data_IF_688261126437
#
_entry.id   IF_688261126437
#
_cell.length_a   1.000
_cell.length_b   1.000
_cell.length_c   1.000
_cell.angle_alpha   90.00
_cell.angle_beta   90.00
_cell.angle_gamma   90.00
#
_symmetry.space_group_name_H-M   'P 1'
#
loop_
_entity.id
_entity.type
_entity.pdbx_description
1 polymer ?
#
# COMPACT_ATOMS: atom_id res chain seq x y z
N UNK A 1 -3.32 -10.90 -6.83
CA UNK A 1 -4.19 -10.97 -5.12
C UNK A 1 -3.67 -10.07 -4.48
N UNK A 2 -2.73 -10.37 -4.58
CA UNK A 2 -1.51 -9.63 -3.35
C UNK A 2 -1.23 -8.30 -3.95
N UNK A 3 -0.69 -8.02 -5.37
CA UNK A 3 -0.62 -6.79 -5.99
C UNK A 3 -1.96 -5.62 -5.85
N UNK A 4 -2.93 -6.28 -5.52
CA UNK A 4 -4.55 -4.92 -5.87
C UNK A 4 -5.32 -4.97 -4.74
N UNK A 5 -4.95 -6.16 -3.59
CA UNK A 5 -5.49 -6.10 -2.29
C UNK A 5 -3.98 -4.70 -1.62
N UNK A 6 -2.97 -4.64 -2.02
CA UNK A 6 -1.77 -3.83 -1.83
C UNK A 6 -2.02 -2.30 -2.15
N UNK A 7 -2.86 -1.66 -3.59
CA UNK A 7 -3.30 -0.62 -3.86
C UNK A 7 -4.56 -0.18 -2.65
N UNK A 8 -5.27 -0.91 -1.97
CA UNK A 8 -6.03 -0.88 -0.92
C UNK A 8 -5.79 -0.58 0.43
N UNK A 9 -4.65 -1.71 0.80
CA UNK A 9 -3.84 -1.78 1.95
C UNK A 9 -2.86 -0.47 1.74
N UNK A 10 -2.25 -0.39 0.75
CA UNK A 10 -0.85 0.74 0.66
C UNK A 10 -1.81 1.87 0.61
N UNK A 11 -2.98 2.16 0.18
CA UNK A 11 -3.06 3.44 0.03
C UNK A 11 -4.32 3.66 1.44
N UNK A 12 -4.07 2.87 2.36
CA UNK A 12 -4.89 2.57 3.61
C UNK A 12 -3.59 2.80 4.34
N UNK A 13 -2.15 2.55 4.31
CA UNK A 13 -1.24 2.72 4.56
C UNK A 13 -0.49 3.95 4.21
N UNK A 14 -0.45 4.39 3.03
CA UNK A 14 0.23 6.01 2.84
C UNK A 14 -0.05 6.99 3.63
N UNK A 15 -1.71 6.89 3.77
CA UNK A 15 -2.18 7.45 4.44
C UNK A 15 -2.38 7.82 5.84
N UNK A 16 -1.20 6.66 6.37
CA UNK A 16 -0.94 6.70 7.87
C UNK A 16 0.55 7.43 8.18
N UNK A 17 1.40 7.21 7.39
CA UNK A 17 2.58 8.15 7.74
C UNK A 17 3.24 7.57 8.76
N UNK A 18 3.03 6.18 9.06
CA UNK A 18 3.64 6.18 10.62
C UNK A 18 3.57 4.54 10.46
N UNK A 19 5.12 3.43 10.79
CA UNK A 19 4.75 2.35 10.51
C UNK A 19 5.02 1.68 11.86
N UNK A 20 4.94 0.23 11.72
CA UNK A 20 5.28 -0.68 12.94
C UNK A 20 5.28 -1.78 13.39
N UNK A 21 5.57 -2.66 14.39
CA UNK A 21 6.03 -3.84 14.40
C UNK A 21 4.86 -4.85 14.61
N UNK A 22 5.05 -6.22 14.47
CA UNK A 22 4.45 -7.68 15.14
C UNK A 22 4.77 -8.28 15.88
N UNK A 23 3.72 -9.46 16.36
CA UNK A 23 3.78 -10.41 17.24
C UNK A 23 3.50 -12.08 16.50
N UNK A 24 3.82 -13.23 16.37
CA UNK A 24 3.67 -14.21 15.72
C UNK A 24 3.35 -15.39 16.22
N UNK A 25 3.03 -16.21 15.41
CA UNK A 25 3.06 -18.12 16.27
C UNK A 25 3.75 -18.90 16.17
N UNK A 26 4.02 -19.60 17.13
CA UNK A 26 5.11 -20.23 17.76
C UNK A 26 5.83 -21.76 16.87
N UNK A 27 5.32 -22.65 15.98
CA UNK A 27 6.03 -23.42 15.20
C UNK A 27 7.53 -23.09 14.68
N UNK A 28 7.30 -22.29 13.58
CA UNK A 28 8.36 -21.88 12.79
C UNK A 28 9.37 -20.93 13.23
N UNK A 29 9.12 -20.44 14.57
CA UNK A 29 9.42 -19.32 14.85
C UNK A 29 11.08 -19.09 15.32
N UNK A 30 11.57 -20.24 15.85
CA UNK A 30 12.33 -20.29 16.58
C UNK A 30 13.70 -20.16 15.79
N UNK A 31 13.93 -19.99 14.52
CA UNK A 31 14.56 -19.42 13.34
C UNK A 31 14.58 -18.11 12.70
N UNK A 32 13.23 -17.52 12.37
CA UNK A 32 13.12 -16.41 12.74
C UNK A 32 13.29 -15.11 14.00
N UNK A 33 13.22 -15.62 15.00
CA UNK A 33 13.24 -14.94 16.20
C UNK A 33 15.04 -14.30 16.28
N UNK A 34 15.81 -15.52 16.06
CA UNK A 34 17.27 -15.31 16.27
C UNK A 34 17.80 -14.56 14.98
N UNK A 35 17.42 -14.10 14.06
CA UNK A 35 17.32 -13.25 13.29
C UNK A 35 16.83 -11.12 13.71
N UNK A 36 16.03 -11.24 13.82
CA UNK A 36 15.04 -10.18 14.33
C UNK A 36 15.89 -9.92 15.63
N UNK A 37 16.56 -10.48 16.67
CA UNK A 37 17.46 -9.81 17.27
C UNK A 37 18.85 -9.41 17.49
N UNK A 38 19.16 -10.35 16.15
CA UNK A 38 20.40 -10.51 15.65
C UNK A 38 20.09 -8.75 14.80
N UNK A 39 19.29 -8.38 14.00
CA UNK A 39 18.97 -7.14 13.40
C UNK A 39 18.91 -5.95 14.26
N UNK A 40 18.10 -6.29 15.34
CA UNK A 40 17.79 -5.08 16.44
C UNK A 40 19.38 -5.18 17.37
N UNK A 41 20.30 -6.37 17.33
CA UNK A 41 21.32 -5.88 18.39
C UNK A 41 22.30 -5.73 17.11
N UNK A 42 22.50 -5.57 16.13
CA UNK A 42 23.01 -5.15 14.61
C UNK A 42 22.96 -3.42 14.26
N UNK A 43 21.58 -3.21 14.96
CA UNK A 43 21.23 -1.87 14.58
C UNK A 43 21.62 -1.29 16.17
N UNK A 44 21.83 -1.21 17.01
CA UNK A 44 22.22 -1.00 18.59
C UNK A 44 23.59 -0.75 18.37
N UNK A 45 24.34 -2.26 18.00
CA UNK A 45 25.84 -2.13 17.80
C UNK A 45 26.21 -0.83 16.98
N UNK A 46 25.89 -0.70 15.76
CA UNK A 46 26.00 0.54 15.00
C UNK A 46 26.04 1.74 15.40
N UNK A 47 24.94 2.07 16.56
CA UNK A 47 24.31 2.73 17.09
C UNK A 47 25.47 3.21 18.09
N UNK A 48 26.34 2.21 18.66
CA UNK A 48 26.88 2.51 19.90
C UNK A 48 28.58 2.91 18.94
N UNK A 49 28.80 2.21 17.95
CA UNK A 49 29.81 2.57 17.11
C UNK A 49 29.98 3.89 16.04
N UNK A 50 28.94 4.74 15.61
CA UNK A 50 28.69 5.83 15.38
C UNK A 50 29.61 6.48 15.79
N UNK A 51 30.80 7.40 15.61
CA UNK A 51 31.39 8.13 16.10
C UNK A 51 30.48 9.50 16.54
N UNK A 52 30.86 10.51 17.34
CA UNK A 52 30.17 11.73 17.88
C UNK A 52 29.98 12.91 16.54
N UNK A 53 30.26 12.31 15.76
CA UNK A 53 29.73 13.52 14.29
C UNK A 53 28.28 13.37 13.72
N UNK A 54 27.55 12.19 14.05
CA UNK A 54 26.53 11.99 13.54
C UNK A 54 25.29 13.10 14.72
N UNK A 55 24.61 14.42 14.09
CA UNK A 55 23.92 15.20 14.22
C UNK A 55 22.76 14.65 15.08
N UNK A 56 22.28 13.55 14.38
CA UNK A 56 20.92 13.02 14.53
C UNK A 56 21.05 11.89 14.06
N UNK A 57 20.55 10.69 14.80
CA UNK A 57 19.45 9.30 14.04
C UNK A 57 18.57 8.96 14.61
N UNK A 58 17.51 8.65 14.17
CA UNK A 58 16.21 8.20 14.29
C UNK A 58 16.18 6.44 13.77
N UNK A 59 15.40 5.88 15.07
CA UNK A 59 14.97 4.50 14.38
C UNK A 59 12.99 4.39 14.80
N UNK A 60 12.84 4.32 13.40
CA UNK A 60 11.54 3.79 13.32
C UNK A 60 11.01 2.43 13.70
N UNK A 61 10.20 2.25 13.95
CA UNK A 61 10.19 0.90 14.22
C UNK A 61 8.24 0.35 14.25
N UNK A 62 7.88 -0.34 13.02
CA UNK A 62 6.80 -0.43 12.60
C UNK A 62 5.74 -1.66 12.19
N UNK A 63 4.23 -2.06 13.16
CA UNK A 63 3.61 -3.13 12.28
C UNK A 63 2.12 -2.56 12.34
N UNK A 64 1.48 -2.99 11.33
CA UNK A 64 0.13 -2.88 10.62
C UNK A 64 -0.53 -4.11 10.76
N UNK A 65 -1.79 -4.30 11.09
CA UNK A 65 -2.03 -5.65 11.18
C UNK A 65 -3.91 -4.91 10.28
N UNK A 66 -4.09 -5.78 9.15
CA UNK A 66 -5.60 -5.82 8.41
C UNK A 66 -5.84 -7.04 8.53
N UNK A 67 -7.31 -7.28 9.10
CA UNK A 67 -7.80 -8.56 9.22
C UNK A 67 -9.50 -8.34 8.81
N UNK A 68 -9.77 -9.02 7.70
CA UNK A 68 -10.86 -9.06 7.16
C UNK A 68 -11.61 -10.31 7.51
N UNK A 69 -12.59 -10.41 8.42
CA UNK A 69 -13.37 -11.42 9.08
C UNK A 69 -14.17 -11.50 7.95
N UNK A 70 -14.53 -12.72 7.53
CA UNK A 70 -15.35 -13.76 7.15
C UNK A 70 -15.98 -14.59 8.07
N UNK A 71 -17.13 -15.68 7.77
CA UNK A 71 -17.73 -16.27 8.08
C UNK A 71 -16.82 -17.68 7.58
N UNK A 72 -16.30 -17.70 6.42
CA UNK A 72 -15.93 -18.86 5.60
C UNK A 72 -14.30 -18.57 5.44
N UNK A 73 -13.69 -17.62 5.44
CA UNK A 73 -12.10 -17.42 4.91
C UNK A 73 -12.09 -15.86 5.71
N UNK A 74 -10.99 -15.67 6.26
CA UNK A 74 -10.38 -14.43 6.29
C UNK A 74 -9.63 -14.21 6.13
N UNK A 75 -9.36 -12.87 5.34
CA UNK A 75 -7.87 -12.70 5.15
C UNK A 75 -7.39 -12.13 6.09
N UNK A 76 -6.06 -12.13 6.64
CA UNK A 76 -5.22 -11.15 7.37
C UNK A 76 -3.65 -10.84 6.74
N UNK A 77 -3.52 -9.71 7.07
CA UNK A 77 -2.25 -9.12 6.47
C UNK A 77 -1.64 -8.53 7.75
N UNK A 78 -0.28 -8.82 8.18
CA UNK A 78 0.42 -8.70 8.89
C UNK A 78 1.70 -7.60 7.87
N UNK A 79 2.38 -6.28 8.57
CA UNK A 79 2.85 -5.56 8.12
C UNK A 79 3.98 -4.85 9.03
N UNK A 80 5.12 -5.68 9.26
CA UNK A 80 6.33 -5.14 10.01
C UNK A 80 7.25 -4.52 9.14
N UNK A 81 7.18 -3.25 9.52
CA UNK A 81 8.54 -2.09 9.23
C UNK A 81 9.41 -1.79 10.06
N UNK A 82 10.65 -1.62 9.43
CA UNK A 82 11.61 -0.74 10.15
C UNK A 82 12.77 0.12 9.38
N UNK A 83 13.10 1.54 10.28
CA UNK A 83 13.48 2.10 9.26
C UNK A 83 14.27 3.03 10.49
N UNK A 84 15.86 3.29 9.72
CA UNK A 84 16.63 3.81 10.11
C UNK A 84 17.29 5.31 9.35
N UNK A 85 17.22 6.51 10.25
CA UNK A 85 17.82 7.99 9.41
C UNK A 85 19.08 8.38 10.22
N UNK A 86 19.82 8.72 9.21
CA UNK A 86 21.65 9.32 10.28
C UNK A 86 21.66 9.76 9.19
N UNK A 87 21.85 11.83 10.09
CA UNK A 87 22.39 12.71 9.81
C UNK A 87 23.64 12.96 9.68
N UNK A 88 24.77 12.17 9.37
CA UNK A 88 26.28 13.08 9.04
C UNK A 88 26.52 14.37 9.65
N UNK A 89 25.72 14.82 9.13
CA UNK A 89 26.16 16.24 8.83
C UNK A 89 24.54 16.97 9.00
N UNK A 90 23.84 18.48 8.73
CA UNK A 90 23.15 19.66 8.54
C UNK A 90 22.87 19.27 7.03
N UNK A 91 23.89 18.53 5.77
CA UNK A 91 23.78 19.03 4.74
C UNK A 91 23.23 17.23 4.31
N UNK A 92 23.38 16.09 4.68
CA UNK A 92 23.66 14.81 4.41
C UNK A 92 22.48 13.92 5.72
N UNK A 93 21.95 13.56 5.27
CA UNK A 93 21.07 12.29 5.87
C UNK A 93 20.81 11.07 4.73
N UNK A 94 21.49 10.19 5.25
CA UNK A 94 20.98 8.42 4.79
C UNK A 94 20.23 7.95 5.25
N UNK A 95 19.26 7.20 4.87
CA UNK A 95 18.12 6.17 5.15
C UNK A 95 18.06 5.26 4.76
N UNK A 96 17.78 3.82 5.94
CA UNK A 96 17.56 2.61 5.33
C UNK A 96 16.46 1.75 5.84
N UNK A 97 15.59 1.17 4.83
CA UNK A 97 14.02 0.71 5.06
C UNK A 97 13.94 -0.46 5.14
N UNK A 98 13.37 -1.13 5.58
CA UNK A 98 12.86 -2.59 5.73
C UNK A 98 11.71 -2.56 5.40
N UNK A 99 10.67 -3.58 4.77
CA UNK A 99 9.58 -3.78 5.26
C UNK A 99 9.05 -5.08 4.34
N UNK A 100 8.20 -6.26 5.39
CA UNK A 100 7.27 -7.12 5.12
C UNK A 100 6.20 -7.12 5.01
N UNK A 101 5.63 -7.68 4.32
CA UNK A 101 3.97 -8.06 4.24
C UNK A 101 3.64 -9.53 3.93
N UNK A 102 3.70 -9.96 5.11
CA UNK A 102 2.94 -11.32 5.82
C UNK A 102 1.49 -11.72 5.06
N UNK A 103 1.16 -12.42 4.31
CA UNK A 103 -0.19 -12.85 3.92
C UNK A 103 -0.33 -14.18 4.43
N UNK A 104 -1.97 -13.94 5.76
CA UNK A 104 -3.10 -15.45 5.44
C UNK A 104 -4.01 -15.40 5.35
N UNK A 105 -4.65 -16.67 4.88
CA UNK A 105 -5.83 -16.77 4.93
C UNK A 105 -6.44 -16.26 3.44
N UNK A 106 -7.81 -16.72 3.03
CA UNK A 106 -8.30 -15.83 1.54
C UNK A 106 -9.14 -15.41 2.20
N UNK A 107 -9.61 -14.17 1.18
CA UNK A 107 -10.67 -13.71 0.80
C UNK A 107 -11.91 -14.21 0.26
N UNK A 108 -13.12 -14.19 1.01
CA UNK A 108 -13.74 -15.28 0.36
C UNK A 108 -13.80 -15.67 -1.53
N UNK A 109 -13.40 -16.83 -1.10
CA UNK A 109 -13.79 -17.51 -2.37
C UNK A 109 -14.81 -18.45 -2.57
N UNK A 110 -15.59 -18.09 -3.93
CA UNK A 110 -16.73 -18.93 -4.25
C UNK A 110 -16.80 -19.99 -4.52
N UNK A 111 -16.09 -20.95 -3.23
CA UNK A 111 -16.44 -22.63 -3.64
C UNK A 111 -18.06 -22.33 -4.27
N UNK A 112 -18.53 -22.83 -4.89
CA UNK A 112 -19.85 -22.84 -5.38
C UNK A 112 -20.24 -24.44 -5.55
N UNK A 113 -21.62 -24.37 -5.10
CA UNK A 113 -22.09 -25.77 -5.28
C UNK A 113 -23.12 -25.89 -6.32
N UNK A 114 -22.82 -26.54 -7.10
CA UNK A 114 -23.15 -26.43 -8.79
C UNK A 114 -23.29 -25.25 -9.87
N UNK A 115 -22.56 -25.22 -10.42
CA UNK A 115 -21.91 -24.45 -11.32
C UNK A 115 -22.47 -23.83 -12.61
N UNK A 116 -23.99 -23.74 -11.95
CA UNK A 116 -24.67 -23.33 -13.01
C UNK A 116 -25.07 -21.77 -12.87
N UNK A 117 -25.01 -21.39 -11.68
CA UNK A 117 -24.80 -19.75 -11.51
C UNK A 117 -23.60 -19.04 -10.80
N UNK A 118 -22.52 -19.71 -11.21
CA UNK A 118 -21.45 -19.22 -10.65
C UNK A 118 -20.28 -18.33 -12.35
N UNK A 119 -20.46 -16.85 -12.11
CA UNK A 119 -19.52 -16.12 -12.95
C UNK A 119 -18.35 -15.96 -12.62
N UNK A 120 -17.70 -15.99 -12.14
CA UNK A 120 -16.40 -15.83 -11.01
C UNK A 120 -15.65 -16.47 -10.64
N UNK A 121 -14.65 -17.61 -10.66
CA UNK A 121 -14.19 -18.24 -10.23
C UNK A 121 -12.82 -17.37 -9.27
N UNK A 122 -13.00 -17.31 -7.98
CA UNK A 122 -12.04 -16.06 -7.74
C UNK A 122 -11.10 -18.06 -7.22
N UNK A 123 -9.74 -18.42 -7.25
CA UNK A 123 -9.63 -19.27 -6.67
C UNK A 123 -8.79 -18.50 -5.51
N UNK A 124 -9.32 -18.68 -4.75
CA UNK A 124 -8.48 -18.26 -3.05
C UNK A 124 -8.49 -19.51 -2.14
N UNK A 125 -7.50 -20.54 -2.64
CA UNK A 125 -6.70 -21.51 -1.76
C UNK A 125 -6.36 -21.05 -0.55
N UNK A 126 -6.39 -21.44 0.43
CA UNK A 126 -5.51 -21.29 1.43
C UNK A 126 -4.25 -20.61 0.98
N UNK A 127 -3.66 -18.59 1.02
CA UNK A 127 -2.58 -18.17 0.52
C UNK A 127 -1.77 -18.31 1.77
N UNK A 128 -0.66 -18.61 1.98
CA UNK A 128 0.04 -17.64 2.75
C UNK A 128 1.56 -17.13 1.98
N UNK A 129 1.88 -15.99 2.10
CA UNK A 129 2.65 -15.62 0.79
C UNK A 129 3.73 -14.48 2.19
N UNK A 130 4.81 -14.19 1.80
CA UNK A 130 5.47 -13.06 2.12
C UNK A 130 6.48 -12.31 1.01
N UNK A 131 6.22 -11.10 0.85
CA UNK A 131 6.55 -10.31 0.84
C UNK A 131 8.31 -9.26 1.30
N UNK A 132 9.00 -9.07 0.89
CA UNK A 132 10.67 -8.13 1.14
C UNK A 132 10.74 -7.12 0.29
N UNK A 133 10.76 -6.28 1.03
CA UNK A 133 10.94 -4.81 0.31
C UNK A 133 12.41 -4.23 1.03
N UNK A 134 13.47 -3.85 0.57
CA UNK A 134 14.26 -3.12 1.54
C UNK A 134 14.68 -1.93 0.40
N UNK A 135 14.98 -0.59 1.28
CA UNK A 135 14.80 0.34 0.62
C UNK A 135 16.10 1.06 1.07
N UNK A 136 17.08 1.68 0.37
CA UNK A 136 18.08 2.70 0.70
C UNK A 136 18.04 3.85 -0.07
N UNK A 137 18.66 5.13 1.08
CA UNK A 137 18.76 5.98 0.08
C UNK A 137 19.49 7.18 1.09
N UNK A 138 19.63 8.48 0.15
CA UNK A 138 20.37 9.59 1.31
C UNK A 138 18.94 10.66 0.11
N UNK A 139 19.44 11.58 1.34
CA UNK A 139 18.83 13.09 1.12
C UNK A 139 20.22 14.02 1.04
N UNK A 140 20.08 15.10 0.28
CA UNK A 140 21.34 16.09 0.11
C UNK A 140 20.24 17.63 0.63
N UNK A 141 20.85 18.26 1.35
CA UNK A 141 19.87 19.43 1.87
C UNK A 141 20.69 20.91 1.34
N UNK A 142 20.49 21.37 0.60
CA UNK A 142 20.73 22.89 0.89
C UNK A 142 20.77 24.38 0.85
N UNK A 143 20.74 24.95 1.71
CA UNK A 143 19.63 26.25 2.32
C UNK A 143 18.42 25.13 2.10
N UNK A 144 17.18 25.98 1.19
CA UNK A 144 15.97 25.88 0.96
C UNK A 144 15.85 24.93 0.73
N UNK A 145 16.50 24.19 -0.30
CA UNK A 145 16.19 22.90 -0.88
C UNK A 145 17.04 21.63 -0.94
N UNK A 146 15.96 20.76 -0.72
CA UNK A 146 16.28 18.95 -0.80
C UNK A 146 16.63 18.18 -2.02
N UNK A 147 17.15 17.39 -2.31
CA UNK A 147 17.19 16.46 -3.42
C UNK A 147 17.33 14.96 -2.54
N UNK A 148 16.52 13.91 -2.71
CA UNK A 148 16.13 13.15 -2.26
C UNK A 148 16.58 12.10 -3.47
N UNK A 149 17.16 11.02 -3.42
CA UNK A 149 17.09 9.12 -3.60
C UNK A 149 17.16 8.58 -3.01
N UNK A 150 16.74 7.19 -3.79
CA UNK A 150 16.55 6.28 -3.06
C UNK A 150 16.08 4.71 -4.07
N UNK A 151 16.73 3.79 -4.32
CA UNK A 151 16.80 2.65 -4.52
C UNK A 151 15.69 1.18 -3.76
N UNK A 152 14.76 0.54 -3.97
CA UNK A 152 14.06 -0.19 -3.67
C UNK A 152 14.08 -1.68 -4.31
N UNK A 153 14.27 -2.50 -3.58
CA UNK A 153 14.49 -3.36 -4.22
C UNK A 153 13.37 -4.96 -3.13
N UNK A 154 12.28 -5.20 -4.01
CA UNK A 154 11.34 -6.08 -3.58
C UNK A 154 11.42 -7.58 -4.06
N UNK A 155 11.03 -8.61 -3.37
CA UNK A 155 11.16 -9.97 -3.54
C UNK A 155 9.93 -10.49 -2.64
N UNK A 156 9.26 -12.01 -3.62
CA UNK A 156 8.12 -12.58 -3.33
C UNK A 156 8.42 -13.61 -4.12
N UNK A 157 7.71 -14.76 -3.55
CA UNK A 157 7.69 -16.48 -4.54
C UNK A 157 7.48 -16.29 -6.01
N UNK A 158 6.29 -15.08 -6.38
CA UNK A 158 6.03 -15.09 -7.86
C UNK A 158 6.36 -13.68 -8.31
N UNK A 159 6.95 -12.52 -7.67
CA UNK A 159 7.10 -11.24 -8.36
C UNK A 159 8.81 -10.51 -7.35
N UNK A 160 8.56 -9.79 -8.20
CA UNK A 160 10.53 -9.05 -8.18
C UNK A 160 10.27 -7.81 -8.50
N UNK A 161 10.74 -6.74 -7.67
CA UNK A 161 10.47 -5.33 -8.00
C UNK A 161 12.11 -4.63 -7.69
N UNK A 162 12.22 -3.57 -8.27
CA UNK A 162 13.40 -3.01 -8.68
C UNK A 162 12.77 -1.43 -8.97
N UNK A 163 12.96 -0.48 -8.14
CA UNK A 163 12.56 0.62 -8.42
C UNK A 163 13.51 1.46 -7.83
N UNK A 164 13.90 2.57 -8.45
CA UNK A 164 14.49 3.83 -8.03
C UNK A 164 13.87 5.22 -8.26
N UNK A 165 13.94 6.02 -7.11
CA UNK A 165 13.09 7.36 -7.04
C UNK A 165 13.84 8.39 -6.65
N UNK A 166 13.75 9.79 -7.14
CA UNK A 166 14.08 10.69 -6.90
C UNK A 166 13.45 11.67 -6.90
N UNK A 167 13.49 12.61 -5.79
CA UNK A 167 12.78 14.26 -5.53
C UNK A 167 13.23 15.15 -4.97
N UNK A 168 13.04 16.15 -5.47
CA UNK A 168 13.58 17.48 -5.31
C UNK A 168 12.24 18.26 -4.71
N UNK A 169 12.99 19.24 -3.39
CA UNK A 169 11.65 20.33 -3.05
C UNK A 169 12.60 21.53 -2.57
N UNK A 170 11.98 22.40 -2.47
CA UNK A 170 12.47 23.80 -2.34
C UNK A 170 11.32 24.73 -1.77
N UNK A 171 11.62 25.50 -0.70
CA UNK A 171 11.08 26.51 0.19
C UNK A 171 11.05 27.65 -0.56
N UNK A 172 10.18 28.50 -0.21
CA UNK A 172 9.71 29.61 -0.74
C UNK A 172 9.38 31.03 -0.04
N UNK A 173 9.23 32.27 0.04
CA UNK A 173 8.20 33.27 0.77
C UNK A 173 8.53 32.93 1.87
N UNK A 174 9.85 32.98 2.74
CA UNK A 174 10.12 32.53 3.89
C UNK A 174 9.30 31.27 4.63
N UNK A 175 9.71 30.12 3.81
CA UNK A 175 9.11 29.11 4.11
C UNK A 175 7.78 28.45 3.91
N UNK A 176 7.10 29.90 3.53
CA UNK A 176 5.59 29.74 3.42
C UNK A 176 4.77 28.97 2.09
N UNK A 177 5.39 28.83 1.15
CA UNK A 177 5.13 28.40 0.01
C UNK A 177 6.67 26.91 -0.08
N UNK A 178 5.98 25.78 -0.42
CA UNK A 178 7.22 24.77 -0.89
C UNK A 178 6.24 24.35 -2.35
N UNK A 179 7.35 23.92 -3.21
CA UNK A 179 7.05 22.87 -4.02
C UNK A 179 8.01 21.58 -3.77
N UNK A 180 7.71 21.00 -4.84
CA UNK A 180 7.78 19.32 -4.24
C UNK A 180 7.61 18.52 -5.84
N UNK A 181 8.61 17.56 -6.28
CA UNK A 181 8.62 17.04 -7.65
C UNK A 181 9.38 15.74 -7.08
N UNK A 182 8.68 14.53 -7.96
CA UNK A 182 9.01 13.36 -7.13
C UNK A 182 9.45 12.51 -8.59
N UNK A 183 9.99 11.43 -8.82
CA UNK A 183 9.93 10.94 -10.19
C UNK A 183 10.61 9.08 -9.39
N UNK A 184 9.87 8.62 -10.11
CA UNK A 184 10.00 7.13 -9.88
C UNK A 184 10.00 6.21 -10.75
N UNK A 185 10.81 5.29 -11.22
CA UNK A 185 10.99 3.94 -11.66
C UNK A 185 11.05 2.93 -11.60
N UNK A 186 10.45 2.16 -12.01
CA UNK A 186 9.69 0.54 -11.36
C UNK A 186 9.98 -0.29 -12.36
N UNK A 187 10.81 -1.60 -12.32
CA UNK A 187 10.97 -3.11 -13.26
C UNK A 187 10.80 -3.87 -12.40
N UNK A 188 9.71 -4.32 -12.75
CA UNK A 188 9.57 -5.63 -12.10
C UNK A 188 9.14 -7.08 -13.12
N UNK A 189 9.23 -7.53 -12.28
CA UNK A 189 8.88 -9.21 -12.67
C UNK A 189 7.90 -9.73 -12.34
N UNK A 190 6.78 -10.30 -13.33
CA UNK A 190 5.75 -11.41 -12.10
C UNK A 190 5.55 -12.32 -13.13
N UNK A 191 5.19 -13.43 -12.25
CA UNK A 191 4.97 -14.95 -12.63
C UNK A 191 3.91 -15.36 -12.90
N UNK A 192 3.78 -15.99 -14.31
CA UNK A 192 2.41 -16.08 -15.07
C UNK A 192 2.95 -17.47 -15.04
N UNK A 193 1.32 -18.16 -15.89
CA UNK A 193 1.52 -19.54 -17.05
C UNK A 193 1.88 -19.63 -18.01
N UNK A 194 2.76 -20.05 -18.73
CA UNK A 194 3.27 -20.07 -19.93
C UNK A 194 2.47 -20.03 -20.85
N UNK A 195 2.12 -19.00 -21.98
CA UNK A 195 1.32 -19.19 -22.96
C UNK A 195 2.11 -18.32 -24.19
N UNK A 196 1.83 -18.72 -25.48
CA UNK A 196 2.26 -18.22 -26.79
C UNK A 196 1.37 -17.25 -26.95
N UNK A 197 2.47 -15.89 -27.75
CA UNK A 197 1.41 -15.09 -28.16
C UNK A 197 0.25 -15.05 -29.09
N UNK A 198 0.13 -15.93 -29.58
CA UNK A 198 -0.68 -17.30 -30.63
C UNK A 198 -1.95 -17.80 -29.97
N UNK A 199 -1.74 -18.16 -28.63
CA UNK A 199 -2.81 -18.88 -28.10
C UNK A 199 -4.08 -18.03 -27.61
N UNK A 200 -5.33 -18.35 -28.24
CA UNK A 200 -6.65 -17.25 -27.62
C UNK A 200 -6.77 -17.07 -26.36
N UNK A 201 -6.45 -15.55 -26.32
CA UNK A 201 -6.56 -15.26 -24.26
C UNK A 201 -7.56 -16.16 -23.66
N UNK A 202 -9.07 -16.42 -23.87
CA UNK A 202 -9.98 -17.44 -23.17
C UNK A 202 -9.29 -19.07 -23.13
N UNK A 203 -7.86 -19.32 -23.86
CA UNK A 203 -7.26 -20.55 -23.54
C UNK A 203 -6.58 -20.59 -23.04
N UNK A 204 -5.88 -19.54 -22.02
CA UNK A 204 -4.66 -19.42 -21.21
C UNK A 204 -5.30 -19.49 -19.75
N UNK A 205 -4.81 -20.40 -19.17
CA UNK A 205 -4.42 -20.97 -17.46
C UNK A 205 -4.05 -20.25 -16.44
N UNK A 206 -4.54 -19.38 -15.51
CA UNK A 206 -4.42 -19.40 -14.20
C UNK A 206 -3.43 -19.68 -13.90
N UNK A 207 -2.54 -19.35 -12.69
CA UNK A 207 -1.70 -20.16 -12.52
C UNK A 207 -2.05 -20.35 -10.75
N UNK A 208 -1.29 -21.72 -10.85
CA UNK A 208 -2.14 -22.35 -9.49
C UNK A 208 -0.78 -22.00 -8.62
N UNK A 209 -1.34 -22.31 -6.94
CA UNK A 209 -0.28 -22.05 -6.40
C UNK A 209 0.66 -23.25 -5.10
N UNK A 210 0.71 -24.58 -6.40
CA UNK A 210 1.35 -25.35 -5.99
C UNK A 210 3.11 -25.02 -5.80
N UNK A 211 3.34 -24.22 -6.86
CA UNK A 211 5.03 -24.73 -7.34
C UNK A 211 5.61 -22.92 -7.52
N UNK A 212 6.56 -22.99 -7.20
CA UNK A 212 7.48 -21.75 -6.98
C UNK A 212 7.51 -20.86 -8.23
N UNK A 213 7.78 -19.70 -8.35
CA UNK A 213 8.41 -19.07 -9.63
C UNK A 213 9.76 -18.83 -9.95
N UNK A 214 10.21 -18.01 -10.79
CA UNK A 214 11.54 -18.16 -11.38
C UNK A 214 12.20 -19.11 -11.27
N UNK A 215 11.53 -20.28 -11.42
CA UNK A 215 12.76 -22.08 -11.64
C UNK A 215 12.45 -22.18 -13.59
N UNK A 216 13.25 -23.10 -13.51
CA UNK A 216 13.04 -23.34 -14.71
C UNK A 216 11.94 -24.55 -15.32
N UNK A 217 11.15 -24.17 -14.77
CA UNK A 217 9.72 -24.95 -15.05
C UNK A 217 8.95 -24.36 -16.26
N UNK A 218 8.94 -25.11 -17.82
CA UNK A 218 8.53 -24.75 -18.86
C UNK A 218 7.40 -24.10 -18.88
N UNK A 219 6.44 -24.59 -17.71
CA UNK A 219 4.63 -24.09 -17.68
C UNK A 219 4.57 -22.68 -17.03
N UNK A 220 5.80 -22.21 -16.28
CA UNK A 220 6.20 -20.97 -16.16
C UNK A 220 6.61 -19.73 -17.21
N UNK A 221 6.24 -18.90 -16.94
CA UNK A 221 6.87 -17.65 -17.45
C UNK A 221 6.94 -16.19 -16.67
N UNK A 222 8.44 -15.60 -16.99
CA UNK A 222 8.07 -14.33 -16.80
C UNK A 222 7.86 -13.04 -17.30
N UNK A 223 6.99 -12.60 -17.00
CA UNK A 223 6.56 -11.00 -17.30
C UNK A 223 7.03 -10.21 -17.00
N UNK A 224 7.26 -8.75 -17.79
CA UNK A 224 7.84 -7.69 -17.30
C UNK A 224 6.84 -6.48 -17.35
N UNK A 225 6.80 -5.88 -16.10
CA UNK A 225 5.94 -4.68 -15.65
C UNK A 225 6.71 -3.51 -15.51
N UNK A 226 6.82 -1.84 -16.30
CA UNK A 226 7.50 -1.21 -16.56
C UNK A 226 6.29 -0.40 -15.75
N UNK A 227 6.85 0.58 -14.70
CA UNK A 227 6.07 1.58 -13.79
C UNK A 227 6.90 2.90 -13.87
N UNK A 228 6.20 3.83 -14.05
CA UNK A 228 6.83 5.23 -14.00
C UNK A 228 5.72 6.42 -13.46
N UNK A 229 5.67 6.87 -12.17
CA UNK A 229 5.73 7.48 -11.19
C UNK A 229 6.11 9.07 -11.07
N UNK A 230 5.33 9.70 -11.30
CA UNK A 230 5.20 11.69 -11.56
C UNK A 230 4.64 11.97 -10.25
N UNK A 231 5.24 12.98 -9.51
CA UNK A 231 4.05 13.49 -8.35
C UNK A 231 4.48 15.03 -8.71
N UNK A 232 3.78 16.27 -8.50
CA UNK A 232 3.95 17.28 -8.15
C UNK A 232 3.03 17.98 -6.80
N UNK A 233 3.59 18.48 -6.02
CA UNK A 233 2.93 18.93 -4.46
C UNK A 233 3.20 20.42 -4.62
N UNK A 234 2.14 21.14 -4.08
CA UNK A 234 2.30 22.53 -3.83
C UNK A 234 1.75 22.57 -2.17
N UNK A 235 2.60 23.24 -1.21
CA UNK A 235 1.94 23.62 0.15
C UNK A 235 2.22 25.01 0.44
N UNK A 236 1.54 25.66 0.38
CA UNK A 236 1.37 26.97 1.09
C UNK A 236 0.71 27.04 2.58
N UNK A 237 1.31 27.89 3.15
CA UNK A 237 1.02 28.20 4.40
C UNK A 237 0.56 29.90 4.58
N UNK A 238 -0.97 30.36 4.37
CA UNK A 238 -1.41 31.44 4.30
C UNK A 238 -1.20 32.08 5.65
N UNK A 239 -2.23 31.65 6.89
CA UNK A 239 -1.51 32.18 8.18
C UNK A 239 -1.40 31.02 9.01
N UNK A 240 -0.78 31.53 10.22
CA UNK A 240 -0.05 30.17 11.40
C UNK A 240 -1.09 29.03 11.67
N UNK A 241 -2.59 29.74 11.68
CA UNK A 241 -3.31 28.70 11.55
C UNK A 241 -3.69 27.78 10.12
N UNK A 242 -3.68 28.21 9.17
CA UNK A 242 -4.60 27.68 8.10
C UNK A 242 -3.03 27.60 6.73
N UNK A 243 -3.37 26.39 6.08
CA UNK A 243 -2.34 25.53 5.09
C UNK A 243 -3.27 25.09 4.37
N UNK A 244 -2.66 25.10 2.83
CA UNK A 244 -3.40 24.09 2.12
C UNK A 244 -2.35 23.34 1.29
N UNK A 245 -2.59 22.32 0.55
CA UNK A 245 -1.57 21.36 -0.15
C UNK A 245 -2.74 21.11 -1.51
N UNK A 246 -1.73 20.87 -2.66
CA UNK A 246 -2.21 20.74 -4.05
C UNK A 246 -1.46 19.64 -3.83
N UNK A 247 -1.34 18.62 -4.41
CA UNK A 247 -1.22 17.37 -4.86
C UNK A 247 -1.46 16.64 -6.61
N UNK A 248 -0.71 17.01 -7.55
CA UNK A 248 -0.90 16.41 -8.67
C UNK A 248 0.15 14.90 -8.92
N UNK A 249 -0.48 13.72 -8.90
CA UNK A 249 -0.09 12.49 -9.54
C UNK A 249 -0.33 11.98 -10.32
N UNK A 250 0.79 11.29 -11.62
CA UNK A 250 0.44 9.83 -12.51
C UNK A 250 1.43 9.06 -12.42
N UNK A 251 0.93 8.11 -12.77
CA UNK A 251 1.88 6.86 -12.81
C UNK A 251 1.45 6.21 -14.14
N UNK A 252 2.49 5.95 -15.24
CA UNK A 252 2.51 5.07 -16.37
C UNK A 252 3.00 3.54 -16.31
N UNK A 253 1.94 2.76 -16.82
CA UNK A 253 2.46 1.24 -15.93
C UNK A 253 2.53 0.95 -18.09
N UNK A 254 3.22 -0.45 -17.70
CA UNK A 254 3.16 -1.07 -19.04
C UNK A 254 3.70 -2.52 -18.73
N UNK A 255 3.27 -3.47 -19.93
CA UNK A 255 3.66 -4.79 -19.18
C UNK A 255 2.01 -5.88 -19.13
N UNK A 256 2.40 -6.77 -18.14
CA UNK A 256 1.18 -7.78 -17.50
C UNK A 256 1.02 -7.08 -16.30
N UNK A 257 -0.48 -6.56 -16.35
CA UNK A 257 -1.53 -6.16 -15.57
C UNK A 257 -2.73 -6.65 -14.77
N UNK A 258 -2.34 -8.30 -15.31
CA UNK A 258 -3.27 -8.56 -14.69
C UNK A 258 -2.94 -9.54 -13.58
N UNK A 259 -4.20 -9.93 -12.38
CA UNK A 259 -3.48 -11.07 -11.59
C UNK A 259 -3.68 -12.52 -12.16
N UNK A 260 -2.54 -12.83 -12.19
CA UNK A 260 -1.89 -14.37 -12.77
C UNK A 260 -2.54 -15.77 -12.42
N UNK A 261 -3.36 -15.37 -10.93
CA UNK A 261 -4.31 -16.36 -10.22
C UNK A 261 -5.78 -16.10 -10.51
N UNK A 262 -5.97 -15.24 -11.10
CA UNK A 262 -7.52 -15.13 -11.16
C UNK A 262 -8.44 -15.63 -12.62
N UNK A 263 -9.13 -16.16 -12.45
CA UNK A 263 -10.01 -16.62 -13.70
C UNK A 263 -11.26 -16.31 -13.84
N UNK A 264 -11.94 -16.03 -14.88
CA UNK A 264 -13.02 -16.01 -14.80
C UNK A 264 -13.75 -17.58 -15.35
N UNK A 265 -14.95 -17.79 -15.24
CA UNK A 265 -16.02 -18.60 -15.99
C UNK A 265 -16.74 -17.81 -17.10
N UNK A 266 -15.95 -19.14 -17.90
CA UNK A 266 -16.51 -18.19 -19.60
C UNK A 266 -17.50 -19.32 -20.37
N UNK A 267 -17.97 -20.15 -19.62
CA UNK A 267 -18.89 -21.05 -20.75
C UNK A 267 -20.12 -21.31 -19.64
N UNK A 268 -21.26 -22.04 -19.94
CA UNK A 268 -21.78 -22.45 -19.37
C UNK A 268 -21.44 -23.96 -18.61
N UNK A 269 -20.78 -24.45 -19.51
CA UNK A 269 -19.82 -25.77 -19.03
C UNK A 269 -18.96 -25.76 -18.18
N UNK A 270 -18.83 -24.29 -17.67
CA UNK A 270 -17.89 -24.25 -16.31
C UNK A 270 -16.39 -23.84 -17.00
N UNK A 271 -16.65 -23.67 -18.39
CA UNK A 271 -14.27 -23.29 -18.96
C UNK A 271 -14.24 -22.08 -17.83
N UNK A 272 -13.09 -22.10 -17.35
CA UNK A 272 -12.02 -21.01 -17.12
C UNK A 272 -11.26 -20.48 -17.84
N UNK A 273 -11.32 -19.07 -17.99
CA UNK A 273 -10.27 -18.74 -18.86
C UNK A 273 -9.31 -17.50 -17.49
N UNK A 274 -8.28 -17.57 -17.90
CA UNK A 274 -6.74 -16.44 -17.21
C UNK A 274 -7.49 -15.26 -17.66
N UNK A 275 -8.23 -13.87 -16.37
CA UNK A 275 -8.59 -12.34 -16.79
C UNK A 275 -7.46 -11.73 -18.01
N UNK A 276 -7.81 -11.30 -18.98
CA UNK A 276 -6.42 -10.45 -19.72
C UNK A 276 -7.32 -9.10 -19.69
N UNK A 277 -6.56 -8.27 -19.22
CA UNK A 277 -6.30 -7.09 -18.71
C UNK A 277 -5.47 -6.22 -19.92
N UNK A 278 -5.73 -4.97 -20.16
CA UNK A 278 -4.53 -3.96 -21.04
C UNK A 278 -3.25 -4.00 -20.77
N UNK A 279 -2.25 -3.83 -21.49
CA UNK A 279 -1.06 -3.93 -20.92
C UNK A 279 -0.53 -2.48 -20.84
N UNK A 280 -1.69 -1.73 -20.95
CA UNK A 280 -1.23 -0.22 -20.72
C UNK A 280 -2.55 0.63 -19.80
N UNK A 281 -1.75 0.75 -18.72
CA UNK A 281 -2.73 2.16 -18.14
C UNK A 281 -1.64 3.36 -17.47
N UNK A 282 -2.57 4.28 -17.85
CA UNK A 282 -2.10 5.45 -17.18
C UNK A 282 -3.31 6.01 -16.31
N UNK A 283 -2.50 6.28 -15.45
CA UNK A 283 -2.88 7.15 -13.84
C UNK A 283 -3.49 8.41 -13.80
N UNK A 284 -4.05 8.90 -13.36
CA UNK A 284 -3.74 10.21 -12.79
C UNK A 284 -4.61 10.63 -11.78
N UNK A 285 -4.14 11.81 -10.77
CA UNK A 285 -5.19 12.01 -9.64
C UNK A 285 -4.47 13.63 -8.69
N UNK A 286 -5.80 13.89 -8.35
CA UNK A 286 -5.50 15.43 -7.91
C UNK A 286 -6.08 15.48 -6.82
N UNK A 287 -5.47 15.77 -5.41
CA UNK A 287 -5.21 16.18 -4.12
C UNK A 287 -5.41 17.23 -3.79
N UNK A 288 -6.88 17.68 -3.50
CA UNK A 288 -6.25 19.38 -1.92
C UNK A 288 -6.71 18.98 -0.99
N UNK A 289 -5.86 19.32 -0.04
CA UNK A 289 -5.99 19.32 2.07
C UNK A 289 -5.81 20.45 1.79
N UNK A 290 -6.83 20.92 2.75
CA UNK A 290 -7.02 22.24 3.94
C UNK A 290 -6.74 21.67 5.45
N UNK A 291 -6.01 22.22 6.21
CA UNK A 291 -5.72 22.48 7.86
C UNK A 291 -5.67 23.77 8.51
N UNK A 292 -6.83 23.26 9.32
CA UNK A 292 -6.89 24.78 9.68
C UNK A 292 -6.85 24.24 11.39
N UNK A 293 -6.22 25.32 11.80
CA UNK A 293 -5.88 24.81 13.67
C UNK A 293 -6.76 26.35 14.43
N UNK A 294 -8.01 25.70 15.34
CA UNK A 294 -8.70 26.73 15.76
C UNK A 294 -7.93 26.31 17.71
N UNK A 295 -7.41 27.45 17.73
CA UNK A 295 -7.15 28.00 18.94
C UNK A 295 -7.36 28.07 20.07
N UNK A 296 -8.99 28.03 20.44
CA UNK A 296 -9.92 27.97 21.74
C UNK A 296 -10.14 26.66 21.54
N UNK A 297 -10.20 25.97 20.72
CA UNK A 297 -10.50 24.13 20.71
C UNK A 297 -8.74 23.50 20.90
N UNK A 298 -7.63 24.15 20.81
CA UNK A 298 -6.81 23.44 20.67
C UNK A 298 -6.56 22.32 19.66
N UNK A 299 -7.14 22.01 18.97
CA UNK A 299 -7.51 21.29 17.57
C UNK A 299 -7.40 21.71 16.21
N UNK A 300 -6.65 21.03 15.56
CA UNK A 300 -6.62 20.92 13.93
C UNK A 300 -7.73 20.31 13.34
N UNK A 301 -8.60 20.88 12.20
CA UNK A 301 -9.52 20.36 11.44
C UNK A 301 -8.46 19.84 10.15
N UNK A 302 -8.35 18.84 9.75
CA UNK A 302 -8.16 18.75 8.26
C UNK A 302 -9.18 18.24 7.23
N UNK A 303 -9.05 18.41 5.93
CA UNK A 303 -10.54 18.12 4.88
C UNK A 303 -9.37 17.98 3.91
N UNK A 304 -9.87 16.75 3.08
CA UNK A 304 -8.99 16.47 2.12
C UNK A 304 -10.28 15.97 0.63
N UNK A 305 -10.08 16.31 -0.35
CA UNK A 305 -10.54 15.77 -1.32
C UNK A 305 -9.62 15.45 -2.61
N UNK A 306 -9.70 14.08 -3.11
CA UNK A 306 -8.74 13.76 -4.18
C UNK A 306 -9.59 13.17 -5.40
N UNK A 307 -9.59 13.54 -6.52
CA UNK A 307 -10.59 13.02 -7.79
C UNK A 307 -9.20 12.21 -8.71
N UNK A 308 -9.48 10.91 -8.96
CA UNK A 308 -8.94 9.88 -10.08
C UNK A 308 -9.40 9.50 -11.05
N UNK A 309 -8.70 9.54 -11.89
CA UNK A 309 -9.18 8.79 -13.28
C UNK A 309 -8.37 8.16 -14.02
N UNK A 310 -8.47 6.94 -14.69
CA UNK A 310 -7.34 6.22 -15.82
C UNK A 310 -7.86 5.72 -17.07
N UNK A 311 -6.97 5.09 -17.65
CA UNK A 311 -7.44 4.91 -18.78
C UNK A 311 -7.91 4.00 -18.83
N UNK A 312 -8.22 2.84 -18.00
CA UNK A 312 -9.48 1.76 -17.94
C UNK A 312 -10.71 2.22 -17.64
N UNK A 313 -10.95 3.63 -17.70
CA UNK A 313 -12.49 4.60 -17.50
C UNK A 313 -12.71 4.01 -15.68
N UNK A 314 -11.81 4.49 -15.03
CA UNK A 314 -12.22 4.10 -13.74
C UNK A 314 -11.89 5.56 -13.09
N UNK A 315 -13.02 6.07 -12.78
CA UNK A 315 -13.18 7.88 -12.41
C UNK A 315 -13.39 7.29 -10.37
N UNK A 316 -12.56 7.86 -9.57
CA UNK A 316 -12.52 7.82 -8.34
C UNK A 316 -12.65 9.25 -7.50
N UNK A 317 -13.24 9.01 -6.16
CA UNK A 317 -13.44 10.28 -5.98
C UNK A 317 -12.88 9.79 -4.47
N UNK A 318 -12.39 10.23 -3.35
CA UNK A 318 -11.98 10.35 -2.45
C UNK A 318 -12.64 11.75 -1.03
N UNK A 319 -13.23 11.66 -0.09
CA UNK A 319 -13.34 12.90 1.00
C UNK A 319 -12.80 12.30 2.24
N UNK A 320 -11.78 12.82 2.63
CA UNK A 320 -11.45 12.90 4.40
C UNK A 320 -11.73 13.64 5.01
N UNK A 321 -11.93 13.70 6.35
CA UNK A 321 -11.89 14.38 7.11
C UNK A 321 -11.34 14.21 8.69
N UNK A 322 -10.12 14.87 8.68
CA UNK A 322 -9.50 14.62 10.31
C UNK A 322 -9.80 15.72 11.45
N UNK A 323 -9.72 15.16 12.47
CA UNK A 323 -9.67 16.39 13.80
C UNK A 323 -8.46 15.70 14.98
N UNK A 324 -7.71 16.41 14.81
CA UNK A 324 -6.06 16.48 15.40
C UNK A 324 -6.35 17.23 16.95
N UNK A 325 -5.99 16.98 18.38
CA UNK A 325 -6.58 17.30 19.31
C UNK A 325 -5.40 16.94 20.67
N UNK A 326 -4.74 17.70 21.19
CA UNK A 326 -4.13 17.54 22.07
C UNK A 326 -4.50 17.44 23.60
N UNK A 327 -4.54 16.21 24.16
CA UNK A 327 -5.24 16.13 25.20
C UNK A 327 -4.47 16.55 26.30
N UNK A 328 -3.22 15.97 26.31
CA UNK A 328 -1.88 16.27 26.92
C UNK A 328 -0.98 16.91 26.39
N UNK A 329 0.19 17.61 26.79
CA UNK A 329 1.00 17.92 26.17
C UNK A 329 2.33 16.65 25.62
N UNK A 330 1.50 15.38 26.13
CA UNK A 330 2.33 14.34 25.89
C UNK A 330 1.62 13.22 24.98
N UNK A 331 -0.04 13.63 25.24
CA UNK A 331 -1.20 12.57 24.09
C UNK A 331 -1.48 13.62 23.50
N UNK A 332 -1.29 13.06 21.80
CA UNK A 332 -2.20 13.56 20.80
C UNK A 332 -3.03 12.60 20.29
N UNK A 333 -4.23 13.09 20.30
CA UNK A 333 -5.02 11.97 19.48
C UNK A 333 -5.82 12.83 18.18
N UNK A 334 -6.41 12.01 17.27
CA UNK A 334 -6.38 11.85 16.00
C UNK A 334 -7.77 11.45 15.79
N UNK A 335 -9.13 11.81 15.38
CA UNK A 335 -10.31 11.03 14.92
C UNK A 335 -10.41 11.35 13.36
N UNK A 336 -10.70 10.20 12.43
CA UNK A 336 -10.71 10.38 11.17
C UNK A 336 -12.37 9.75 10.49
N UNK A 337 -12.55 10.32 9.11
CA UNK A 337 -13.84 9.68 8.29
C UNK A 337 -13.04 10.12 6.98
N UNK A 338 -13.47 8.61 6.08
CA UNK A 338 -12.72 8.77 4.84
C UNK A 338 -14.04 8.25 4.31
N UNK A 339 -14.48 8.78 2.92
CA UNK A 339 -15.54 7.82 1.95
C UNK A 339 -14.59 8.10 0.51
N UNK A 340 -15.18 6.58 0.12
CA UNK A 340 -14.76 6.35 -1.24
C UNK A 340 -15.73 6.18 -2.12
N UNK A 341 -15.34 6.45 -3.88
CA UNK A 341 -16.16 5.69 -4.50
C UNK A 341 -15.45 5.62 -5.50
N UNK A 342 -16.07 4.61 -6.46
CA UNK A 342 -15.07 4.59 -7.76
C UNK A 342 -16.45 4.17 -8.95
N UNK A 343 -16.13 4.20 -10.22
CA UNK A 343 -17.27 3.46 -11.30
C UNK A 343 -16.36 2.57 -11.31
N UNK A 344 -16.78 1.35 -12.37
CA UNK A 344 -15.96 0.35 -12.78
C UNK A 344 -14.90 0.01 -14.14
N UNK A 345 -13.92 -0.05 -14.63
CA UNK A 345 -13.35 -0.27 -15.49
C UNK A 345 -14.00 -1.13 -16.55
N UNK A 346 -13.98 -0.50 -17.83
CA UNK A 346 -14.23 -0.66 -19.28
C UNK A 346 -14.72 -1.94 -19.50
N UNK A 347 -13.86 -3.18 -19.07
CA UNK A 347 -14.17 -4.43 -19.33
C UNK A 347 -14.38 -5.12 -18.16
N UNK A 348 -14.47 -4.45 -17.24
CA UNK A 348 -15.26 -5.23 -16.10
C UNK A 348 -16.32 -5.86 -16.08
N UNK A 349 -16.77 -7.06 -15.31
CA UNK A 349 -18.01 -7.73 -15.64
C UNK A 349 -18.49 -8.44 -14.34
N UNK A 350 -19.22 -9.11 -13.74
CA UNK A 350 -19.53 -9.99 -12.84
C UNK A 350 -20.21 -11.27 -13.73
N UNK A 351 -20.64 -11.27 -14.93
CA UNK A 351 -20.96 -12.49 -15.41
C UNK A 351 -20.53 -12.39 -16.90
N UNK A 352 -19.80 -13.46 -17.29
CA UNK A 352 -19.51 -14.21 -18.36
C UNK A 352 -19.86 -15.29 -18.85
N UNK A 353 -20.70 -15.88 -18.08
CA UNK A 353 -21.69 -17.14 -18.45
C UNK A 353 -22.36 -17.18 -19.77
N UNK A 354 -22.67 -16.08 -20.34
CA UNK A 354 -22.97 -16.27 -21.93
C UNK A 354 -22.49 -16.83 -22.95
N UNK A 355 -20.89 -17.61 -22.74
CA UNK A 355 -19.97 -18.03 -23.64
C UNK A 355 -19.65 -17.27 -24.21
N UNK A 356 -18.97 -16.28 -23.62
CA UNK A 356 -17.80 -15.40 -24.34
C UNK A 356 -16.78 -15.87 -25.38
N UNK A 357 -16.89 -15.24 -26.50
CA UNK A 357 -15.57 -15.92 -27.54
C UNK A 357 -14.48 -15.18 -26.97
N UNK A 358 -13.32 -16.20 -27.91
CA UNK A 358 -12.03 -15.44 -27.48
C UNK A 358 -11.65 -13.98 -27.34
N UNK A 359 -12.53 -13.19 -27.88
CA UNK A 359 -12.36 -11.73 -27.90
C UNK A 359 -13.24 -10.87 -26.84
N UNK A 360 -13.81 -12.01 -25.77
CA UNK A 360 -14.43 -11.37 -24.93
C UNK A 360 -15.89 -10.81 -25.08
N UNK A 361 -16.73 -10.35 -23.55
CA UNK A 361 -17.94 -9.88 -23.87
C UNK A 361 -17.52 -8.30 -24.45
N UNK A 362 -16.42 -7.80 -24.21
CA UNK A 362 -16.03 -6.27 -24.19
C UNK A 362 -14.89 -5.92 -25.54
N UNK A 363 -14.84 -6.63 -26.43
CA UNK A 363 -13.53 -7.07 -26.88
C UNK A 363 -12.31 -8.31 -26.39
N UNK A 364 -11.46 -7.41 -26.36
CA UNK A 364 -10.31 -8.75 -26.15
C UNK A 364 -9.86 -8.79 -24.65
N UNK A 365 -10.61 -7.99 -23.85
CA UNK A 365 -10.25 -7.57 -22.66
C UNK A 365 -11.49 -8.06 -22.00
N UNK A 366 -11.28 -8.66 -20.18
CA UNK A 366 -12.51 -8.84 -19.69
C UNK A 366 -11.73 -9.17 -17.71
N UNK A 367 -12.14 -9.16 -16.77
CA UNK A 367 -11.83 -9.00 -15.74
C UNK A 367 -13.20 -9.49 -14.64
N UNK A 368 -13.24 -9.88 -13.71
CA UNK A 368 -13.97 -10.05 -12.85
C UNK A 368 -13.49 -9.68 -11.49
N UNK A 369 -12.55 -9.17 -11.83
CA UNK A 369 -11.95 -8.17 -10.46
C UNK A 369 -12.90 -7.47 -9.60
N UNK A 370 -12.96 -7.51 -8.09
CA UNK A 370 -13.51 -6.94 -7.39
C UNK A 370 -13.37 -5.57 -7.30
N UNK A 371 -11.95 -5.08 -7.45
CA UNK A 371 -11.28 -4.05 -7.40
C UNK A 371 -11.63 -3.10 -8.40
N UNK A 372 -11.57 -3.42 -9.57
CA UNK A 372 -11.98 -2.74 -10.68
C UNK A 372 -13.79 -2.53 -10.95
N UNK A 373 -13.96 -3.11 -10.07
CA UNK A 373 -15.79 -3.49 -9.84
C UNK A 373 -16.23 -1.90 -9.36
N UNK A 374 -17.65 -1.23 -9.66
CA UNK A 374 -17.76 0.01 -9.47
C UNK A 374 -18.15 -0.27 -7.55
N UNK A 375 -17.66 0.21 -6.79
CA UNK A 375 -17.54 0.04 -4.93
C UNK A 375 -17.76 1.73 -4.58
N UNK A 376 -18.21 1.52 -3.25
CA UNK A 376 -17.99 2.54 -2.19
C UNK A 376 -17.24 1.92 -1.34
N UNK A 377 -16.53 2.43 -0.09
CA UNK A 377 -16.36 2.57 0.78
C UNK A 377 -16.39 3.68 2.05
N UNK A 378 -16.05 3.21 2.86
CA UNK A 378 -16.53 4.05 4.27
C UNK A 378 -15.45 3.83 5.71
N UNK A 379 -14.74 4.60 5.87
CA UNK A 379 -13.30 4.23 6.86
C UNK A 379 -13.49 5.44 8.18
N UNK A 380 -13.54 4.91 9.59
CA UNK A 380 -13.72 5.64 10.49
C UNK A 380 -12.48 4.89 11.51
N UNK A 381 -12.02 5.97 11.65
CA UNK A 381 -10.86 5.71 12.62
C UNK A 381 -10.07 6.26 13.46
N UNK A 382 -8.83 5.92 14.50
CA UNK A 382 -8.74 7.25 15.18
C UNK A 382 -7.53 6.37 15.37
N UNK A 383 -6.52 7.59 16.14
CA UNK A 383 -4.89 7.49 16.53
C UNK A 383 -4.35 8.14 17.79
N UNK A 384 -4.21 7.48 18.82
CA UNK A 384 -3.29 7.86 20.08
C UNK A 384 -1.49 8.18 19.56
N UNK A 385 -1.07 9.40 19.72
CA UNK A 385 0.42 9.53 19.93
C UNK A 385 0.64 9.62 21.13
N UNK A 386 2.02 9.42 21.73
CA UNK A 386 2.43 9.60 23.07
C UNK A 386 3.62 10.07 22.64
N UNK A 387 4.05 11.22 23.00
CA UNK A 387 5.47 11.99 22.86
C UNK A 387 6.10 12.17 24.28
N UNK A 388 7.33 11.58 24.48
CA UNK A 388 8.23 12.42 25.93
C UNK A 388 9.54 12.39 25.53
N UNK A 389 10.06 14.09 25.01
CA UNK A 389 11.07 14.71 25.42
C UNK A 389 11.80 14.60 26.37
N UNK A 390 13.07 14.08 25.61
CA UNK A 390 14.45 14.79 26.75
C UNK A 390 14.19 16.22 27.58
N UNK A 391 14.44 16.22 28.61
CA UNK A 391 15.49 17.49 29.27
C UNK A 391 16.11 18.28 28.81
N UNK A 392 16.79 19.44 28.72
CA UNK A 392 18.16 20.02 28.61
C UNK A 392 19.39 19.07 29.38
N UNK A 393 20.03 18.38 28.76
CA UNK A 393 20.88 17.90 29.63
C UNK A 393 20.62 16.41 29.83
N UNK A 394 19.24 16.39 29.67
CA UNK A 394 18.91 14.52 30.01
C UNK A 394 18.10 13.96 29.24
N UNK A 395 18.58 12.91 28.75
CA UNK A 395 17.80 11.71 27.94
C UNK A 395 16.95 11.01 28.16
N UNK A 396 15.48 10.75 27.31
CA UNK A 396 14.99 9.86 27.98
C UNK A 396 15.33 8.53 27.72
N UNK A 397 14.72 7.50 28.78
CA UNK A 397 15.35 6.35 29.21
C UNK A 397 17.22 6.13 28.82
N UNK A 398 17.89 7.11 29.13
CA UNK A 398 19.38 7.36 28.91
C UNK A 398 20.28 7.55 27.96
N UNK A 399 19.60 6.89 26.76
CA UNK A 399 19.93 7.33 25.54
C UNK A 399 18.93 8.07 24.52
N UNK A 400 17.73 8.46 24.39
CA UNK A 400 16.97 9.36 23.53
C UNK A 400 16.77 10.43 23.49
N UNK A 401 16.36 11.69 22.72
CA UNK A 401 16.49 12.80 22.49
C UNK A 401 14.64 13.13 22.81
N UNK A 402 14.14 12.25 21.94
CA UNK A 402 12.46 11.73 22.23
C UNK A 402 12.18 10.70 21.75
N UNK A 403 11.45 10.63 22.13
CA UNK A 403 10.76 9.33 22.10
C UNK A 403 9.05 8.95 22.11
N UNK A 404 8.96 8.21 20.86
CA UNK A 404 7.20 8.56 20.25
C UNK A 404 6.71 7.09 20.42
N UNK A 405 5.30 6.86 20.99
CA UNK A 405 5.02 5.25 20.37
C UNK A 405 3.24 5.91 20.00
N UNK A 406 2.78 5.37 18.96
CA UNK A 406 1.44 5.18 18.21
C UNK A 406 0.84 4.42 18.24
N UNK A 407 -0.64 4.92 18.47
CA UNK A 407 -1.72 3.43 18.29
C UNK A 407 -2.90 3.58 17.70
N UNK A 408 -3.04 2.98 16.29
CA UNK A 408 -3.91 3.36 15.52
C UNK A 408 -5.32 2.12 15.14
N UNK A 409 -6.27 2.66 15.27
CA UNK A 409 -7.41 1.22 14.94
C UNK A 409 -8.63 2.21 13.76
N UNK A 410 -8.67 1.80 13.19
CA UNK A 410 -9.39 1.93 11.59
C UNK A 410 -10.80 0.59 11.07
N UNK A 411 -11.57 1.06 11.18
CA UNK A 411 -13.24 0.26 10.92
C UNK A 411 -13.20 0.41 9.60
N UNK A 412 -12.95 -0.20 8.24
CA UNK A 412 -13.34 -0.17 6.96
C UNK A 412 -14.50 -0.76 6.21
N UNK A 413 -15.57 -0.35 5.94
CA UNK A 413 -16.56 -1.25 5.37
C UNK A 413 -16.54 -0.51 3.42
N UNK A 414 -16.62 -1.85 3.14
CA UNK A 414 -16.75 -1.55 1.58
C UNK A 414 -17.38 -2.45 0.72
N UNK A 415 -18.49 -1.45 0.29
CA UNK A 415 -19.54 -1.99 -0.92
C UNK A 415 -19.26 -2.32 -2.26
N UNK A 416 -19.86 -3.48 -2.61
CA UNK A 416 -19.27 -3.77 -4.06
C UNK A 416 -20.59 -3.46 -4.79
N UNK A 417 -20.83 -2.58 -5.16
CA UNK A 417 -22.34 -2.40 -6.24
C UNK A 417 -21.97 -2.76 -7.71
N UNK A 418 -23.31 -3.19 -7.99
CA UNK A 418 -23.31 -4.09 -9.17
C UNK A 418 -23.20 -5.09 -9.20
N UNK A 419 -22.36 -5.47 -8.49
CA UNK A 419 -21.55 -7.22 -8.15
C UNK A 419 -22.43 -8.48 -7.35
N UNK A 420 -22.47 -9.13 -8.55
CA UNK A 420 -23.55 -10.32 -8.28
C UNK A 420 -22.31 -11.74 -8.22
N UNK A 421 -22.73 -12.51 -7.15
CA UNK A 421 -22.02 -14.16 -6.88
C UNK A 421 -23.05 -15.21 -6.93
N UNK A 422 -23.07 -15.46 -8.26
CA UNK A 422 -24.11 -16.53 -8.55
C UNK A 422 -25.84 -16.05 -8.40
N UNK A 423 -25.63 -14.95 -8.76
CA UNK A 423 -27.47 -14.40 -8.72
C UNK A 423 -27.54 -13.77 -7.50
N UNK A 424 -26.28 -13.79 -6.50
CA UNK A 424 -26.65 -13.05 -5.43
C UNK A 424 -26.15 -12.05 -4.98
N UNK A 425 -26.33 -11.24 -4.82
CA UNK A 425 -25.30 -9.48 -3.90
C UNK A 425 -24.62 -10.18 -2.76
N UNK A 426 -22.84 -10.20 -2.60
CA UNK A 426 -22.26 -10.47 -1.98
C UNK A 426 -22.57 -9.66 -0.46
N UNK A 427 -22.67 -9.79 0.48
CA UNK A 427 -22.27 -9.14 1.86
C UNK A 427 -21.57 -8.36 1.85
N UNK A 428 -21.73 -7.09 2.57
CA UNK A 428 -20.87 -5.85 2.34
C UNK A 428 -18.98 -6.36 3.01
N UNK A 429 -18.49 -5.67 2.35
CA UNK A 429 -16.67 -6.31 3.10
C UNK A 429 -16.50 -5.32 4.66
N UNK A 430 -16.47 -6.23 5.53
CA UNK A 430 -15.47 -5.04 6.65
C UNK A 430 -14.13 -5.83 7.04
N UNK A 431 -13.56 -4.70 6.94
CA UNK A 431 -11.83 -4.99 8.09
C UNK A 431 -11.85 -4.04 8.94
N UNK A 432 -10.63 -4.46 9.43
CA UNK A 432 -10.02 -4.03 10.84
C UNK A 432 -8.90 -3.95 10.35
N UNK A 433 -8.36 -2.66 10.46
CA UNK A 433 -7.12 -2.46 10.40
C UNK A 433 -6.20 -1.23 12.10
N UNK A 434 -5.03 -2.57 12.49
CA UNK A 434 -4.65 -1.48 13.36
C UNK A 434 -2.94 -1.50 13.24
N UNK A 435 -2.68 -0.63 14.27
CA UNK A 435 -1.36 -0.03 13.66
C UNK A 435 -0.58 0.37 14.92
N UNK A 436 0.59 0.11 15.48
CA UNK A 436 1.15 0.26 16.45
C UNK A 436 2.85 0.62 16.06
N UNK A 437 3.14 1.88 17.06
CA UNK A 437 3.70 3.05 16.65
C UNK A 437 5.22 3.23 17.70
N UNK A 438 6.41 2.95 17.34
CA UNK A 438 7.80 3.25 17.82
C UNK A 438 8.97 4.53 17.43
N UNK A 439 8.81 5.32 17.83
CA UNK A 439 10.27 6.24 17.44
C UNK A 439 11.15 6.44 18.38
N UNK A 440 12.53 6.34 18.13
CA UNK A 440 13.31 6.83 19.07
C UNK A 440 14.14 8.04 18.51
N UNK A 441 15.02 9.22 18.64
CA UNK A 441 15.42 9.90 18.18
C UNK A 441 16.68 10.23 19.16
N UNK A 442 17.89 10.06 18.51
CA UNK A 442 19.33 9.96 19.60
C UNK A 442 20.24 11.64 19.11
#
# INVERSE_FOLDING_TARGET
MVVLSREAAAAAIEVLGVRLFSTTNAASERRSLGCWLGVAACALTLLRAAPATAQVASVDLGTALFQEPSKRSGLTVVNPSAALSVSPSNWLSLQASYEADIVSGASESLKGGRLSNVDIVTSATHFADTRHALTGGFTITRASTHLTASYTYGTEHDYRSNAFAVSAGTDFLQKNTQLELSYGRGFDHVCTTAYAASDAPSSRLALDNSTGCFTNDKKRASREISLNNFQLGWTQTWTPEFATQLVFSAALQNGFLGNPYRSVVIAPAGDQALENHPENRARGALGLRGKYYVRSLETAFSGDVRLYRDTWDIFGQTFEVDAEHYLFPWLRVLARGRFYNQSKALFWSDDYTGGEPASGPRGQYWSGDRELSPLSSYLVGGRALVTKEGRPGARVAGMFLSLSGAFGFDFLKTNLRDFTLGGRTPDDTIALLWSLGFRGEF
#
